data_IF_585516674394
#
_entry.id   IF_585516674394
#
_cell.length_a   1.000
_cell.length_b   1.000
_cell.length_c   1.000
_cell.angle_alpha   90.00
_cell.angle_beta   90.00
_cell.angle_gamma   90.00
#
_symmetry.space_group_name_H-M   'P 1'
#
loop_
_entity.id
_entity.type
_entity.pdbx_description
1 polymer ?
#
# COMPACT_ATOMS: atom_id res chain seq x y z
N UNK A 1 30.43 9.80 26.13
CA UNK A 1 29.58 8.44 26.26
C UNK A 1 30.73 8.11 25.04
N UNK A 2 30.94 6.29 25.77
CA UNK A 2 31.96 5.14 24.72
C UNK A 2 31.16 4.33 24.05
N UNK A 3 30.71 3.83 23.33
CA UNK A 3 29.93 2.64 22.29
C UNK A 3 29.71 2.69 20.94
N UNK A 4 29.54 1.55 20.82
CA UNK A 4 29.30 1.68 19.56
C UNK A 4 28.09 1.78 18.91
N UNK A 5 27.29 2.76 18.35
CA UNK A 5 26.45 3.24 17.43
C UNK A 5 25.17 2.02 18.02
N UNK A 6 25.22 1.24 17.01
CA UNK A 6 24.59 -0.27 17.14
C UNK A 6 24.10 -0.82 18.72
N UNK A 7 24.82 -1.07 19.34
CA UNK A 7 24.32 -1.82 20.22
C UNK A 7 23.87 -1.05 21.36
N UNK A 8 24.29 0.29 21.26
CA UNK A 8 23.08 1.70 22.08
C UNK A 8 22.20 1.27 21.43
N UNK A 9 21.57 1.43 19.82
CA UNK A 9 20.45 1.34 19.47
C UNK A 9 19.55 -0.09 19.47
N UNK A 10 20.52 -1.49 20.22
CA UNK A 10 20.11 -2.30 20.30
C UNK A 10 19.54 -2.25 21.36
N UNK A 11 20.18 -1.87 22.31
CA UNK A 11 19.81 -1.37 23.97
C UNK A 11 18.44 -0.43 24.11
N UNK A 12 18.38 0.49 23.20
CA UNK A 12 17.25 1.01 22.74
C UNK A 12 16.10 0.36 22.69
N UNK A 13 16.08 -0.93 21.64
CA UNK A 13 14.79 -1.53 21.00
C UNK A 13 14.82 -2.18 21.76
N UNK A 14 15.38 -2.97 22.96
CA UNK A 14 14.92 -4.17 23.73
C UNK A 14 13.89 -3.93 24.34
N UNK A 15 13.22 -3.14 24.48
CA UNK A 15 11.82 -2.85 25.44
C UNK A 15 11.32 -3.59 24.25
N UNK A 16 11.02 -2.94 22.81
CA UNK A 16 9.97 -2.84 21.93
C UNK A 16 10.28 -4.46 21.19
N UNK A 17 11.66 -5.26 21.39
CA UNK A 17 11.86 -6.36 21.32
C UNK A 17 11.24 -7.56 21.84
N UNK A 18 11.11 -7.52 23.35
CA UNK A 18 10.70 -8.45 24.25
C UNK A 18 8.96 -8.17 24.34
N UNK A 19 8.61 -7.10 23.87
CA UNK A 19 7.21 -7.38 23.73
C UNK A 19 6.45 -7.90 22.40
N UNK A 20 7.33 -7.85 21.35
CA UNK A 20 7.13 -8.36 20.31
C UNK A 20 7.37 -9.83 20.30
N UNK A 21 8.23 -9.69 21.10
CA UNK A 21 8.56 -12.43 21.13
C UNK A 21 7.70 -12.32 21.76
N UNK A 22 7.18 -11.63 22.77
CA UNK A 22 6.04 -11.89 24.10
C UNK A 22 4.41 -12.25 23.05
N UNK A 23 4.47 -11.36 22.59
CA UNK A 23 3.02 -11.14 21.90
C UNK A 23 2.73 -11.61 20.43
N UNK A 24 3.75 -11.91 19.20
CA UNK A 24 3.74 -12.50 18.01
C UNK A 24 4.70 -13.46 18.15
N UNK A 25 4.56 -13.81 16.72
CA UNK A 25 6.17 -14.74 16.68
C UNK A 25 7.42 -14.31 17.02
N UNK A 26 7.75 -15.63 18.28
CA UNK A 26 9.39 -14.84 18.74
C UNK A 26 10.34 -14.93 17.40
N UNK A 27 10.59 -16.20 16.53
CA UNK A 27 11.01 -15.93 15.70
C UNK A 27 11.42 -14.71 14.73
N UNK A 28 10.26 -13.71 14.74
CA UNK A 28 10.24 -12.99 13.23
C UNK A 28 10.74 -11.82 14.64
N UNK A 29 10.91 -11.65 15.78
CA UNK A 29 10.82 -10.62 16.88
C UNK A 29 12.22 -10.42 16.85
N UNK A 30 13.19 -12.17 17.00
CA UNK A 30 14.57 -12.43 16.87
C UNK A 30 15.34 -11.99 15.72
N UNK A 31 14.38 -12.10 14.52
CA UNK A 31 14.82 -11.39 13.18
C UNK A 31 15.47 -10.08 13.11
N UNK A 32 14.15 -9.50 13.34
CA UNK A 32 14.21 -8.16 13.66
C UNK A 32 15.51 -7.10 14.07
N UNK A 33 15.15 -7.69 15.70
CA UNK A 33 16.02 -7.29 16.55
C UNK A 33 17.64 -7.56 16.56
N UNK A 34 17.92 -9.09 15.61
CA UNK A 34 19.19 -9.25 14.71
C UNK A 34 19.26 -8.34 14.07
N UNK A 35 18.97 -7.29 13.00
CA UNK A 35 18.80 -6.80 11.92
C UNK A 35 19.60 -5.79 11.93
N UNK A 36 19.54 -5.30 13.83
CA UNK A 36 20.32 -3.90 14.21
C UNK A 36 21.93 -4.29 13.92
N UNK A 37 22.04 -5.92 14.39
CA UNK A 37 23.54 -5.82 13.85
C UNK A 37 24.24 -5.38 12.62
N UNK A 38 23.68 -5.69 11.77
CA UNK A 38 23.98 -5.76 10.51
C UNK A 38 24.87 -4.39 10.06
N UNK A 39 25.66 -4.49 10.16
CA UNK A 39 26.72 -3.00 9.89
C UNK A 39 26.48 -2.19 8.33
N UNK A 40 26.64 -3.42 7.44
CA UNK A 40 26.67 -2.72 6.00
C UNK A 40 25.26 -3.19 5.20
N UNK A 41 24.11 -2.88 6.31
CA UNK A 41 22.85 -2.61 5.68
C UNK A 41 22.65 -1.38 5.36
N UNK A 42 22.18 -0.99 3.98
CA UNK A 42 22.12 0.30 3.18
C UNK A 42 20.92 0.42 3.49
N UNK A 43 20.14 0.48 4.41
CA UNK A 43 18.53 0.57 4.45
C UNK A 43 17.58 0.48 3.34
N UNK A 44 16.40 1.16 2.93
CA UNK A 44 15.98 1.07 1.71
C UNK A 44 16.47 1.91 0.81
N UNK A 45 16.50 0.94 -0.59
CA UNK A 45 17.56 1.74 -1.55
C UNK A 45 16.51 1.58 -2.88
N UNK A 46 16.88 2.48 -3.52
CA UNK A 46 15.90 2.37 -4.69
C UNK A 46 16.75 2.07 -6.54
N UNK A 47 16.16 1.17 -7.28
CA UNK A 47 16.56 1.00 -8.60
C UNK A 47 15.75 0.76 -9.19
N UNK A 48 16.44 2.34 -10.40
CA UNK A 48 15.08 2.75 -11.03
C UNK A 48 14.79 1.78 -12.47
N UNK A 49 14.39 1.62 -13.38
CA UNK A 49 14.05 1.06 -14.90
C UNK A 49 13.28 1.86 -15.32
N UNK A 50 12.64 3.31 -15.39
CA UNK A 50 12.38 4.05 -15.89
C UNK A 50 12.39 5.38 -15.63
N UNK A 51 11.82 6.07 -16.23
CA UNK A 51 11.77 7.62 -15.50
C UNK A 51 10.70 7.89 -14.60
N UNK A 52 10.99 8.50 -13.32
CA UNK A 52 9.52 8.38 -12.71
C UNK A 52 8.89 9.42 -13.10
N UNK A 53 9.70 10.57 -13.33
CA UNK A 53 8.97 11.88 -13.53
C UNK A 53 8.36 12.08 -15.01
N UNK A 54 8.30 10.96 -15.82
CA UNK A 54 7.89 10.95 -17.17
C UNK A 54 6.51 10.20 -17.35
N UNK A 55 5.18 11.37 -17.48
CA UNK A 55 3.96 10.97 -17.36
C UNK A 55 4.02 10.22 -18.77
N UNK A 56 3.72 9.13 -18.88
CA UNK A 56 3.09 8.13 -20.19
C UNK A 56 1.79 8.41 -20.05
N UNK A 57 0.86 8.95 -19.07
CA UNK A 57 -0.90 8.74 -19.50
C UNK A 57 -1.00 10.31 -20.23
N UNK A 58 0.07 11.15 -19.45
CA UNK A 58 -0.66 12.25 -20.60
C UNK A 58 -1.12 12.85 -21.69
N UNK A 59 -0.59 12.10 -22.74
CA UNK A 59 -1.13 11.93 -23.72
C UNK A 59 -2.42 11.54 -24.26
N UNK A 60 -3.24 10.58 -23.21
CA UNK A 60 -4.62 9.91 -23.13
C UNK A 60 -4.97 11.03 -21.95
N UNK A 61 -4.31 11.87 -21.10
CA UNK A 61 -5.51 13.11 -20.07
C UNK A 61 -5.57 14.02 -20.97
N UNK A 62 -4.80 14.33 -22.06
CA UNK A 62 -5.37 15.56 -23.17
C UNK A 62 -5.84 15.30 -24.31
N UNK A 63 -6.61 14.90 -24.10
CA UNK A 63 -7.56 13.75 -25.03
C UNK A 63 -8.51 14.16 -24.16
N UNK A 64 -9.15 14.58 -22.92
CA UNK A 64 -10.00 14.40 -21.97
C UNK A 64 -10.97 13.58 -22.06
N UNK A 65 -10.28 12.60 -22.50
CA UNK A 65 -11.38 10.90 -22.49
C UNK A 65 -10.87 10.62 -21.16
N UNK A 66 -12.16 10.23 -20.52
CA UNK A 66 -11.45 9.42 -19.12
C UNK A 66 -12.74 7.92 -18.80
N UNK A 67 -11.81 7.15 -19.14
CA UNK A 67 -12.10 5.59 -18.92
C UNK A 67 -13.02 5.23 -17.82
N UNK A 68 -13.84 4.92 -17.16
CA UNK A 68 -14.41 4.34 -16.10
C UNK A 68 -13.35 3.44 -15.42
N UNK A 69 -13.18 3.04 -13.98
CA UNK A 69 -12.84 2.79 -13.55
C UNK A 69 -13.88 2.22 -12.20
N UNK A 70 -14.19 1.04 -11.94
CA UNK A 70 -15.01 0.39 -10.91
C UNK A 70 -14.00 0.36 -9.38
N UNK A 71 -13.81 1.34 -8.87
CA UNK A 71 -13.32 0.92 -7.78
C UNK A 71 -14.30 0.18 -6.18
N UNK A 72 -13.57 -0.84 -6.34
CA UNK A 72 -14.68 -2.12 -5.72
C UNK A 72 -14.34 -1.99 -4.11
N UNK A 73 -15.90 -1.97 -3.55
CA UNK A 73 -15.13 -1.94 -1.97
C UNK A 73 -16.48 -3.20 -1.53
N UNK A 74 -16.02 -3.72 -0.34
CA UNK A 74 -16.88 -3.92 0.36
C UNK A 74 -16.93 -3.23 2.09
N UNK A 75 -18.28 -3.85 2.84
CA UNK A 75 -18.10 -3.32 3.99
C UNK A 75 -16.67 -3.65 4.53
N UNK A 76 -16.15 -2.80 5.93
CA UNK A 76 -14.83 -3.17 6.09
C UNK A 76 -13.32 -3.08 5.22
N UNK A 77 -13.45 -2.53 3.88
CA UNK A 77 -12.90 -1.79 3.13
C UNK A 77 -12.50 -0.59 3.47
N UNK A 78 -11.30 -0.40 3.46
CA UNK A 78 -10.50 1.20 4.33
C UNK A 78 -9.78 1.80 3.14
N UNK A 79 -9.04 1.33 2.36
CA UNK A 79 -8.17 1.88 1.20
C UNK A 79 -8.58 2.47 -0.40
N UNK A 80 -9.91 2.67 -0.23
CA UNK A 80 -10.89 2.91 -1.62
C UNK A 80 -10.81 4.13 -2.10
N UNK A 81 -10.13 5.46 -1.16
CA UNK A 81 -9.94 6.76 -1.25
C UNK A 81 -9.11 6.95 -2.10
N UNK A 82 -7.39 6.65 -1.68
CA UNK A 82 -6.15 6.49 -1.66
C UNK A 82 -5.98 5.61 -3.13
N UNK A 83 -6.86 4.70 -3.33
CA UNK A 83 -6.72 4.04 -4.74
C UNK A 83 -7.54 4.35 -5.94
N UNK A 84 -8.91 5.55 -5.48
CA UNK A 84 -9.54 5.95 -6.33
C UNK A 84 -8.68 7.28 -6.66
N UNK A 85 -8.27 7.76 -6.17
CA UNK A 85 -6.97 8.75 -6.01
C UNK A 85 -5.66 8.99 -7.24
N UNK A 86 -4.75 7.52 -6.98
CA UNK A 86 -4.19 7.14 -7.85
C UNK A 86 -4.67 6.57 -9.56
N UNK A 87 -6.08 6.46 -9.47
CA UNK A 87 -6.49 6.53 -10.70
C UNK A 87 -7.25 7.69 -11.38
N UNK A 88 -7.19 8.69 -10.43
CA UNK A 88 -7.55 9.76 -11.22
C UNK A 88 -6.56 10.72 -11.15
N UNK A 89 -5.52 10.42 -10.65
CA UNK A 89 -4.29 10.79 -10.88
C UNK A 89 -3.91 10.69 -12.62
N UNK A 90 -4.08 9.11 -12.78
CA UNK A 90 -3.57 8.56 -14.53
C UNK A 90 -4.87 8.86 -15.84
N UNK A 91 -6.22 9.85 -14.97
CA UNK A 91 -6.70 10.02 -16.28
C UNK A 91 -8.28 9.37 -16.22
N UNK A 92 -8.24 8.13 -15.14
CA UNK A 92 -9.53 7.51 -15.05
C UNK A 92 -10.57 8.17 -14.52
N UNK A 93 -12.04 7.97 -14.79
CA UNK A 93 -13.25 8.59 -13.99
C UNK A 93 -13.16 6.96 -13.14
N UNK A 94 -12.70 7.03 -11.75
CA UNK A 94 -13.08 6.44 -10.74
C UNK A 94 -14.58 6.56 -10.09
N UNK A 95 -15.15 5.34 -10.17
CA UNK A 95 -16.15 5.06 -9.54
C UNK A 95 -16.39 4.27 -8.46
N UNK A 96 -16.72 4.81 -7.72
CA UNK A 96 -17.25 3.80 -6.09
C UNK A 96 -18.11 2.84 -6.49
N UNK A 97 -17.60 1.84 -6.14
CA UNK A 97 -18.60 0.46 -6.44
C UNK A 97 -18.50 -0.33 -5.20
N UNK A 98 -20.07 -0.39 -4.01
CA UNK A 98 -20.15 -0.89 -3.77
C UNK A 98 -20.74 -2.24 -3.95
N UNK A 99 -20.02 -3.62 -3.25
CA UNK A 99 -20.86 -4.97 -3.45
C UNK A 99 -22.38 -4.78 -3.49
N UNK A 100 -23.32 -3.92 -2.65
CA UNK A 100 -24.60 -4.32 -2.39
C UNK A 100 -24.81 -3.58 -3.52
N UNK A 101 -24.54 -2.21 -4.62
CA UNK A 101 -24.58 -1.89 -5.85
C UNK A 101 -25.14 -2.83 -6.50
N UNK A 102 -23.21 -4.04 -6.84
CA UNK A 102 -23.79 -4.79 -7.82
C UNK A 102 -24.72 -5.66 -7.21
N UNK A 103 -24.83 -6.19 -6.18
CA UNK A 103 -26.09 -7.27 -6.08
C UNK A 103 -27.53 -6.75 -6.15
N UNK A 104 -27.66 -5.34 -5.86
CA UNK A 104 -29.18 -4.28 -6.29
C UNK A 104 -29.34 -4.25 -7.59
N UNK A 105 -28.27 -4.72 -8.46
CA UNK A 105 -28.20 -4.26 -9.63
C UNK A 105 -28.24 -2.24 -10.35
N UNK A 106 -27.53 -2.10 -9.60
CA UNK A 106 -27.82 -0.52 -9.32
C UNK A 106 -26.06 -0.07 -10.44
N UNK A 107 -25.82 -1.33 -10.63
CA UNK A 107 -24.10 -1.09 -11.31
C UNK A 107 -23.83 -2.33 -12.42
N UNK A 108 -23.14 -2.41 -13.68
CA UNK A 108 -22.94 -3.43 -14.41
C UNK A 108 -21.50 -3.00 -14.48
N UNK A 109 -20.92 -4.37 -14.00
CA UNK A 109 -19.89 -4.36 -14.17
C UNK A 109 -18.77 -4.15 -15.87
N UNK A 110 -20.28 -4.19 -17.22
CA UNK A 110 -19.78 -4.08 -18.32
C UNK A 110 -19.70 -2.79 -18.63
N UNK A 111 -20.44 -1.75 -18.02
CA UNK A 111 -19.89 -0.57 -18.30
C UNK A 111 -18.66 -0.37 -17.98
N UNK A 112 -17.41 -0.93 -17.50
CA UNK A 112 -16.39 -0.27 -16.88
C UNK A 112 -15.19 -0.74 -17.85
N UNK A 113 -14.14 0.22 -17.73
CA UNK A 113 -12.81 -0.52 -19.10
C UNK A 113 -11.96 -0.99 -17.95
N UNK A 114 -12.14 -1.53 -16.94
CA UNK A 114 -11.05 -1.84 -15.40
C UNK A 114 -11.98 -1.61 -13.94
N UNK A 115 -11.70 -2.43 -13.11
CA UNK A 115 -11.74 -2.50 -12.11
C UNK A 115 -10.81 -2.52 -10.53
N UNK A 116 -10.96 -2.44 -9.66
CA UNK A 116 -9.65 -2.63 -8.66
C UNK A 116 -10.75 -2.79 -7.52
N UNK A 117 -10.13 -4.16 -6.77
CA UNK A 117 -10.70 -4.21 -5.43
C UNK A 117 -9.72 -3.68 -4.28
N UNK A 118 -10.37 -3.14 -3.51
CA UNK A 118 -9.10 -1.95 -2.64
C UNK A 118 -8.92 -3.21 -1.44
N UNK A 119 -7.80 -2.39 -0.47
CA UNK A 119 -7.55 -3.15 0.48
C UNK A 119 -8.61 -2.62 2.22
N UNK A 120 -8.19 -3.48 3.06
CA UNK A 120 -9.34 -3.39 4.16
C UNK A 120 -9.34 -4.77 5.08
N UNK A 121 -10.24 -4.05 5.58
CA UNK A 121 -10.64 -5.62 6.89
C UNK A 121 -11.73 -5.92 6.61
N UNK A 122 -12.25 -6.41 5.22
CA UNK A 122 -13.52 -6.61 4.68
C UNK A 122 -14.12 -8.04 5.72
N UNK A 123 -15.19 -8.04 6.35
CA UNK A 123 -15.69 -8.55 7.51
C UNK A 123 -14.75 -8.53 8.68
N UNK A 124 -13.74 -7.92 8.98
CA UNK A 124 -12.62 -7.70 10.19
C UNK A 124 -11.82 -9.10 9.57
#
# INVERSE_FOLDING_TARGET
LTGQRRLLQRQWAETSYQIQRLRDNAECADQEFDALLEEDNPGLTVKLGFDVNEDIAAPYIKTGVRPQVAVLREQGVNGQVEMAAAFDRAGFNAIDVHMSDILAGRVDLNDFKGMVACGGFSYG
#
